data_IF_801815170534
#
_entry.id   IF_801815170534
#
_cell.length_a   1.000
_cell.length_b   1.000
_cell.length_c   1.000
_cell.angle_alpha   90.00
_cell.angle_beta   90.00
_cell.angle_gamma   90.00
#
_symmetry.space_group_name_H-M   'P 1'
#
loop_
_entity.id
_entity.type
_entity.pdbx_description
1 polymer ?
#
# COMPACT_ATOMS: atom_id res chain seq x y z
N UNK A 1 61.95 -24.22 20.33
CA UNK A 1 61.27 -24.66 21.83
C UNK A 1 60.12 -23.41 22.11
N UNK A 2 58.94 -23.61 22.72
CA UNK A 2 58.17 -24.91 23.04
C UNK A 2 56.76 -24.57 22.79
N UNK A 3 55.92 -25.60 22.86
CA UNK A 3 54.50 -25.38 22.18
C UNK A 3 54.00 -24.61 23.70
N UNK A 4 52.31 -24.67 22.95
CA UNK A 4 51.27 -24.51 23.97
C UNK A 4 50.21 -23.22 23.99
N UNK A 5 48.99 -23.21 23.30
CA UNK A 5 48.25 -24.22 23.53
C UNK A 5 46.71 -23.51 23.98
N UNK A 6 46.25 -22.73 23.20
CA UNK A 6 44.63 -21.59 23.63
C UNK A 6 44.11 -22.51 22.95
N UNK A 7 42.97 -23.14 24.15
CA UNK A 7 41.91 -23.32 23.83
C UNK A 7 40.30 -22.45 23.66
N UNK A 8 39.17 -22.37 23.08
CA UNK A 8 38.21 -22.05 22.35
C UNK A 8 37.28 -20.86 23.99
N UNK A 9 37.14 -19.96 24.06
CA UNK A 9 36.41 -19.42 25.29
C UNK A 9 34.82 -19.61 24.56
N UNK A 10 33.91 -19.98 25.87
CA UNK A 10 32.41 -20.76 26.00
C UNK A 10 31.79 -19.77 25.81
N UNK A 11 30.56 -19.63 24.81
CA UNK A 11 29.44 -19.43 24.60
C UNK A 11 28.38 -19.98 25.95
N UNK A 12 28.40 -18.40 26.36
CA UNK A 12 27.20 -18.94 27.64
C UNK A 12 25.53 -18.87 27.24
N UNK A 13 25.25 -20.24 27.77
CA UNK A 13 23.65 -20.27 27.35
C UNK A 13 23.23 -19.83 28.87
N UNK A 14 22.11 -18.54 28.83
CA UNK A 14 21.70 -18.52 30.10
C UNK A 14 20.51 -18.94 29.79
N UNK A 15 19.61 -19.99 30.57
CA UNK A 15 18.69 -21.04 30.84
C UNK A 15 16.70 -20.00 30.91
N UNK A 16 16.22 -20.16 29.93
CA UNK A 16 14.48 -20.63 30.72
C UNK A 16 14.07 -21.88 31.55
N UNK A 17 13.60 -21.54 32.36
CA UNK A 17 13.07 -22.41 33.10
C UNK A 17 11.47 -23.64 32.42
N UNK A 18 11.16 -24.79 31.80
CA UNK A 18 10.78 -25.34 31.56
C UNK A 18 9.43 -25.92 33.46
N UNK A 19 8.49 -24.90 32.94
CA UNK A 19 7.44 -25.69 34.43
C UNK A 19 7.03 -26.96 33.48
N UNK A 20 7.26 -27.62 34.63
CA UNK A 20 6.74 -29.27 33.93
C UNK A 20 4.94 -29.04 34.59
N UNK A 21 4.59 -29.16 33.64
CA UNK A 21 2.64 -29.88 34.11
C UNK A 21 2.61 -31.51 34.05
N UNK A 22 2.50 -32.10 34.94
CA UNK A 22 2.09 -33.91 35.34
C UNK A 22 0.91 -33.78 35.11
N UNK A 23 0.76 -34.80 34.19
CA UNK A 23 -0.94 -35.26 33.63
C UNK A 23 -0.82 -36.77 34.37
N UNK A 24 -1.47 -36.93 35.14
CA UNK A 24 -1.98 -38.13 35.25
C UNK A 24 -2.24 -39.19 34.72
N UNK A 25 -1.48 -40.13 34.41
CA UNK A 25 -2.05 -41.40 33.58
C UNK A 25 -3.08 -41.84 34.20
N UNK A 26 -4.40 -42.43 33.80
CA UNK A 26 -5.30 -42.78 33.42
C UNK A 26 -5.39 -44.43 32.77
N UNK A 27 -5.34 -45.23 33.61
CA UNK A 27 -5.53 -46.71 33.73
C UNK A 27 -6.87 -47.83 32.97
N UNK A 28 -7.19 -47.92 31.73
CA UNK A 28 -7.86 -48.80 31.78
C UNK A 28 -8.81 -49.75 31.93
N UNK A 29 -9.84 -50.10 32.46
CA UNK A 29 -10.19 -51.19 33.50
C UNK A 29 -10.67 -52.05 32.67
N UNK A 30 -11.15 -53.45 32.58
CA UNK A 30 -11.09 -54.33 31.88
C UNK A 30 -12.77 -54.49 31.13
N UNK A 31 -12.53 -54.36 30.23
CA UNK A 31 -14.70 -54.63 29.26
C UNK A 31 -14.81 -55.58 29.82
N UNK A 32 -16.67 -55.19 30.49
CA UNK A 32 -17.37 -56.40 30.55
C UNK A 32 -18.23 -56.66 29.27
N UNK A 33 -18.58 -57.83 29.08
CA UNK A 33 -19.36 -58.36 28.04
C UNK A 33 -20.97 -57.96 28.04
N UNK A 34 -21.56 -57.12 27.04
CA UNK A 34 -22.92 -56.88 27.14
C UNK A 34 -23.69 -58.01 26.68
N UNK A 35 -24.54 -58.11 27.10
CA UNK A 35 -25.78 -59.16 27.26
C UNK A 35 -26.90 -59.00 26.30
N UNK A 36 -27.20 -59.62 25.43
CA UNK A 36 -27.98 -59.36 24.02
C UNK A 36 -29.59 -58.88 24.65
N UNK A 37 -29.30 -57.50 23.34
CA UNK A 37 -30.46 -56.66 23.63
C UNK A 37 -31.50 -56.64 22.50
N UNK A 38 -32.37 -56.99 22.83
CA UNK A 38 -34.22 -57.08 21.42
C UNK A 38 -33.60 -56.02 20.44
N UNK A 39 -33.98 -56.38 19.55
CA UNK A 39 -34.32 -55.78 18.12
C UNK A 39 -34.81 -54.43 18.08
N UNK A 40 -33.96 -53.62 17.80
CA UNK A 40 -34.48 -51.76 17.49
C UNK A 40 -35.17 -51.69 16.54
N UNK A 41 -36.13 -51.33 16.16
CA UNK A 41 -36.48 -50.71 15.59
C UNK A 41 -36.02 -49.44 14.69
N UNK A 42 -35.81 -49.71 13.42
CA UNK A 42 -35.08 -48.64 12.55
C UNK A 42 -35.77 -47.50 12.31
N UNK A 43 -35.48 -46.01 13.46
CA UNK A 43 -36.12 -44.86 12.96
C UNK A 43 -35.73 -44.41 11.19
N UNK A 44 -36.24 -43.91 10.61
CA UNK A 44 -36.73 -43.75 8.98
C UNK A 44 -35.59 -42.53 9.56
N UNK A 45 -34.47 -42.50 8.02
CA UNK A 45 -33.12 -41.85 7.85
C UNK A 45 -34.24 -40.43 7.68
N UNK A 46 -33.32 -39.45 8.45
CA UNK A 46 -33.88 -37.83 7.73
C UNK A 46 -32.92 -37.37 7.12
N UNK A 47 -33.38 -36.90 6.19
CA UNK A 47 -32.36 -36.09 5.12
C UNK A 47 -31.29 -35.39 5.63
N UNK A 48 -30.30 -35.73 5.09
CA UNK A 48 -29.03 -35.07 5.37
C UNK A 48 -29.34 -34.04 4.68
N UNK A 49 -29.29 -32.58 5.46
CA UNK A 49 -29.05 -31.58 4.74
C UNK A 49 -27.86 -31.66 3.80
N UNK A 50 -27.41 -31.34 2.13
CA UNK A 50 -26.94 -31.58 1.23
C UNK A 50 -25.67 -30.22 1.92
N UNK A 51 -24.24 -30.51 1.65
CA UNK A 51 -23.46 -29.20 2.54
C UNK A 51 -23.83 -27.92 1.77
N UNK A 52 -24.11 -26.87 2.12
CA UNK A 52 -24.19 -25.52 1.52
C UNK A 52 -22.76 -25.50 0.88
N UNK A 53 -23.05 -25.15 -0.34
CA UNK A 53 -21.75 -24.56 -1.14
C UNK A 53 -21.32 -23.46 -0.14
N UNK A 54 -19.81 -23.59 -0.26
CA UNK A 54 -19.25 -22.41 0.38
C UNK A 54 -19.69 -21.42 -0.24
N UNK A 55 -19.56 -20.33 0.04
CA UNK A 55 -19.32 -19.14 -1.26
C UNK A 55 -18.25 -19.04 -2.30
N UNK A 56 -18.04 -19.68 -3.03
CA UNK A 56 -16.74 -19.60 -3.95
C UNK A 56 -16.15 -18.22 -3.52
N UNK A 57 -14.66 -18.51 -4.10
CA UNK A 57 -13.76 -17.24 -4.36
C UNK A 57 -13.90 -17.10 -5.75
N UNK A 58 -14.45 -15.62 -5.68
CA UNK A 58 -14.75 -14.20 -6.66
C UNK A 58 -13.58 -14.62 -7.67
N UNK A 59 -13.71 -15.07 -9.11
CA UNK A 59 -12.38 -15.19 -10.17
C UNK A 59 -11.66 -14.15 -10.29
N UNK A 60 -10.54 -13.62 -10.17
CA UNK A 60 -9.78 -12.44 -10.81
C UNK A 60 -10.03 -12.26 -12.39
N UNK A 61 -10.52 -10.67 -12.69
CA UNK A 61 -10.79 -10.39 -13.76
C UNK A 61 -9.56 -10.86 -14.60
N UNK A 62 -9.81 -10.69 -16.13
CA UNK A 62 -8.05 -11.00 -17.11
C UNK A 62 -7.77 -10.08 -17.16
N UNK A 63 -6.63 -9.40 -17.22
CA UNK A 63 -5.77 -8.68 -17.43
C UNK A 63 -4.89 -9.11 -18.01
N UNK A 64 -4.15 -8.15 -19.06
CA UNK A 64 -3.25 -8.16 -19.85
C UNK A 64 -1.79 -7.35 -19.02
N UNK A 65 -0.57 -7.64 -19.40
CA UNK A 65 0.33 -7.28 -18.97
C UNK A 65 0.50 -6.18 -20.06
N UNK A 66 0.50 -4.77 -19.60
CA UNK A 66 0.80 -3.83 -20.41
C UNK A 66 2.74 -3.31 -19.91
N UNK A 67 3.42 -3.30 -19.48
CA UNK A 67 4.55 -3.22 -19.21
C UNK A 67 5.28 -4.15 -17.63
N UNK A 68 6.57 -4.05 -17.70
CA UNK A 68 7.38 -4.01 -16.15
C UNK A 68 8.27 -3.30 -15.83
N UNK A 69 8.29 -2.96 -14.77
CA UNK A 69 9.20 -2.00 -14.64
C UNK A 69 10.82 -2.58 -14.00
N UNK A 70 11.84 -2.31 -14.19
CA UNK A 70 13.11 -2.63 -14.40
C UNK A 70 14.15 -1.71 -13.31
N UNK A 71 13.85 -0.84 -13.18
CA UNK A 71 14.91 0.24 -12.24
C UNK A 71 14.27 -0.20 -10.72
N UNK A 72 15.31 -0.75 -9.97
CA UNK A 72 15.53 -1.12 -8.62
C UNK A 72 15.16 -0.03 -7.82
N UNK A 73 15.18 1.26 -8.40
CA UNK A 73 14.38 1.81 -7.44
C UNK A 73 12.74 2.12 -7.08
N UNK A 74 12.53 1.34 -7.73
CA UNK A 74 10.92 1.41 -7.44
C UNK A 74 10.23 -0.32 -7.50
N UNK A 75 10.53 -0.60 -6.48
CA UNK A 75 10.31 -2.05 -5.54
C UNK A 75 9.03 -1.69 -5.03
N UNK A 76 9.40 -0.72 -4.28
CA UNK A 76 8.38 -0.03 -3.31
C UNK A 76 7.01 0.53 -3.47
N UNK A 77 6.05 0.39 -5.05
CA UNK A 77 5.73 1.20 -5.73
C UNK A 77 4.01 1.25 -4.99
N UNK A 78 4.14 2.59 -4.37
CA UNK A 78 2.32 2.87 -3.83
C UNK A 78 1.81 2.97 -5.03
N UNK A 79 1.95 4.59 -5.18
CA UNK A 79 1.49 5.44 -6.29
C UNK A 79 1.60 5.38 -8.09
N UNK A 80 0.76 5.19 -8.81
CA UNK A 80 0.66 5.92 -10.28
C UNK A 80 0.28 6.45 -10.69
N UNK A 81 0.59 7.08 -11.82
CA UNK A 81 -0.97 7.82 -13.23
C UNK A 81 -0.26 7.53 -14.15
N UNK A 82 -1.45 7.18 -15.11
CA UNK A 82 -0.78 7.00 -16.41
C UNK A 82 -0.97 8.33 -17.43
N UNK A 83 0.01 8.76 -18.23
CA UNK A 83 0.05 9.95 -19.15
C UNK A 83 -0.07 9.55 -20.29
N UNK A 84 -0.07 10.78 -21.56
CA UNK A 84 0.53 10.70 -22.94
C UNK A 84 2.02 9.89 -22.82
N UNK A 85 2.47 9.94 -22.59
CA UNK A 85 3.97 9.65 -22.88
C UNK A 85 4.33 8.19 -21.92
N UNK A 86 3.53 7.84 -21.06
CA UNK A 86 3.95 6.54 -20.13
C UNK A 86 3.29 6.96 -18.91
N UNK A 87 3.90 6.61 -17.74
CA UNK A 87 3.95 6.58 -16.00
C UNK A 87 4.38 7.62 -15.68
N UNK A 88 3.81 7.76 -13.90
CA UNK A 88 4.50 8.62 -13.14
C UNK A 88 4.56 8.20 -11.98
N UNK A 89 5.54 7.72 -11.00
CA UNK A 89 5.27 6.89 -10.47
C UNK A 89 5.71 7.10 -8.72
N UNK A 90 6.07 6.58 -7.92
CA UNK A 90 6.37 7.03 -6.49
C UNK A 90 6.20 5.94 -5.68
N UNK A 91 7.23 5.57 -4.74
CA UNK A 91 7.57 4.61 -3.59
C UNK A 91 6.71 5.38 -2.30
N UNK A 92 6.47 4.34 -1.64
CA UNK A 92 6.17 4.67 -0.10
C UNK A 92 7.07 4.93 0.77
N UNK A 93 8.23 3.87 0.71
CA UNK A 93 9.43 3.89 1.55
C UNK A 93 10.41 5.72 0.99
N UNK A 94 10.63 6.15 2.32
CA UNK A 94 11.21 7.37 2.28
C UNK A 94 12.76 7.36 2.89
N UNK A 95 13.06 5.92 2.78
CA UNK A 95 14.20 5.56 3.88
C UNK A 95 15.53 5.68 3.31
N UNK A 96 15.55 4.82 1.77
CA UNK A 96 16.62 5.18 0.81
C UNK A 96 16.63 6.32 -0.02
N UNK A 97 17.63 7.51 -0.35
CA UNK A 97 18.01 8.77 -0.96
C UNK A 97 17.35 8.51 -2.04
N UNK A 98 17.96 7.78 -2.70
CA UNK A 98 18.16 7.13 -4.42
C UNK A 98 16.52 6.93 -4.60
N UNK A 99 15.05 6.61 -3.63
CA UNK A 99 14.46 5.77 -4.03
C UNK A 99 12.90 7.42 -3.60
N UNK A 100 14.14 8.42 -2.87
CA UNK A 100 12.84 9.54 -2.59
C UNK A 100 12.51 10.52 -4.21
N UNK A 101 12.09 10.07 -4.72
CA UNK A 101 11.91 10.79 -6.34
C UNK A 101 10.56 10.58 -7.07
N UNK A 102 9.85 11.43 -7.58
CA UNK A 102 8.90 11.18 -8.29
C UNK A 102 9.54 11.10 -9.65
N UNK A 103 8.66 9.57 -9.85
CA UNK A 103 9.53 8.41 -11.24
C UNK A 103 9.02 9.30 -12.55
N UNK A 104 9.42 9.45 -13.60
CA UNK A 104 8.42 9.45 -15.07
C UNK A 104 8.67 8.12 -15.90
N UNK A 105 7.68 7.54 -16.01
CA UNK A 105 8.47 6.36 -17.26
C UNK A 105 8.02 6.08 -18.57
N UNK A 106 8.31 5.66 -19.46
CA UNK A 106 7.80 5.46 -21.13
C UNK A 106 6.80 4.59 -20.82
N UNK A 107 5.94 4.47 -22.20
CA UNK A 107 4.94 3.52 -21.79
C UNK A 107 5.51 1.94 -21.79
N UNK A 108 6.65 1.79 -22.04
CA UNK A 108 7.66 0.52 -21.62
C UNK A 108 7.79 0.39 -20.03
N UNK A 109 7.68 1.35 -19.21
CA UNK A 109 7.97 1.40 -18.37
C UNK A 109 9.65 1.36 -17.91
N UNK A 110 10.00 1.98 -18.96
CA UNK A 110 11.60 2.16 -18.30
C UNK A 110 11.57 4.11 -17.82
N UNK A 111 12.21 4.25 -16.62
CA UNK A 111 12.82 5.44 -15.79
C UNK A 111 12.91 6.52 -17.33
N UNK A 112 12.55 7.73 -17.52
CA UNK A 112 13.00 8.58 -18.62
C UNK A 112 13.43 9.80 -17.78
N UNK A 113 12.54 9.96 -16.22
CA UNK A 113 12.77 11.11 -15.83
C UNK A 113 12.95 10.80 -14.36
N UNK A 114 13.59 11.77 -13.47
CA UNK A 114 13.01 12.09 -11.77
C UNK A 114 13.36 12.72 -11.62
N UNK A 115 12.52 13.33 -10.73
CA UNK A 115 12.90 14.55 -10.08
C UNK A 115 12.87 14.41 -8.51
N UNK A 116 13.64 14.93 -7.76
CA UNK A 116 13.92 14.73 -6.22
C UNK A 116 12.97 15.68 -5.70
N UNK A 117 12.85 15.03 -4.32
CA UNK A 117 12.21 16.02 -3.65
C UNK A 117 13.26 16.95 -2.90
N UNK A 118 13.03 18.29 -2.29
CA UNK A 118 13.45 19.36 -2.22
C UNK A 118 13.75 19.58 -0.66
N UNK A 119 13.07 18.55 0.25
CA UNK A 119 13.44 18.09 1.39
C UNK A 119 12.41 16.17 1.76
N UNK A 120 13.45 15.56 2.63
CA UNK A 120 12.83 13.91 2.92
C UNK A 120 11.48 13.99 2.97
N UNK A 121 10.60 13.26 2.14
CA UNK A 121 9.16 12.92 2.27
C UNK A 121 8.76 12.16 2.95
N UNK A 122 7.73 11.82 4.32
CA UNK A 122 7.90 10.90 5.50
C UNK A 122 7.15 9.66 4.80
N UNK A 123 5.99 9.60 4.09
CA UNK A 123 5.25 8.55 3.96
C UNK A 123 4.62 8.69 2.19
N UNK A 124 5.04 8.63 1.57
CA UNK A 124 4.23 8.69 0.06
C UNK A 124 3.48 7.58 -0.49
N UNK A 125 1.80 7.83 -0.60
CA UNK A 125 1.62 6.74 -0.55
C UNK A 125 0.92 6.93 -2.17
N UNK A 126 0.43 7.93 -2.77
CA UNK A 126 -0.62 7.87 -3.94
C UNK A 126 0.21 9.18 -4.66
N UNK A 127 -0.45 9.07 -5.70
CA UNK A 127 -0.48 10.74 -6.83
C UNK A 127 -1.82 10.84 -7.77
N UNK A 128 -1.73 12.00 -8.38
CA UNK A 128 -2.82 12.21 -8.89
C UNK A 128 -2.43 13.76 -9.88
N UNK A 129 -2.72 13.37 -11.08
CA UNK A 129 -2.92 14.69 -12.03
C UNK A 129 -3.60 15.59 -12.20
N UNK A 130 -3.47 16.98 -11.55
CA UNK A 130 -4.51 17.74 -11.86
C UNK A 130 -4.92 18.09 -13.62
N UNK A 131 -5.91 18.58 -14.20
CA UNK A 131 -6.27 19.11 -15.40
C UNK A 131 -5.04 19.98 -16.30
N UNK A 132 -4.55 20.67 -15.61
CA UNK A 132 -3.08 21.43 -16.05
C UNK A 132 -2.04 20.81 -15.76
N UNK A 133 -2.02 19.35 -15.70
CA UNK A 133 -0.99 18.82 -15.29
C UNK A 133 -0.43 18.83 -14.23
N UNK A 134 -0.49 19.69 -13.26
CA UNK A 134 0.09 19.31 -12.12
C UNK A 134 0.16 18.36 -11.44
N UNK A 135 1.33 17.50 -11.52
CA UNK A 135 1.38 16.30 -10.82
C UNK A 135 1.58 16.42 -8.37
N UNK A 136 0.38 16.14 -8.35
CA UNK A 136 0.02 15.57 -6.84
C UNK A 136 0.65 14.65 -6.21
N UNK A 137 1.32 14.46 -5.22
CA UNK A 137 2.04 13.37 -4.88
C UNK A 137 1.86 13.28 -3.42
N UNK A 138 0.95 12.65 -2.50
CA UNK A 138 0.59 12.18 -1.58
C UNK A 138 0.95 11.96 -0.29
N UNK A 139 1.99 13.01 0.68
CA UNK A 139 2.55 12.58 1.77
C UNK A 139 1.63 12.34 2.86
N UNK A 140 0.85 11.22 2.98
CA UNK A 140 0.04 11.18 3.74
C UNK A 140 -0.34 9.64 4.65
N UNK A 141 0.71 8.90 4.53
CA UNK A 141 0.81 8.02 4.70
C UNK A 141 1.51 7.76 6.88
N UNK A 142 0.94 7.50 7.44
CA UNK A 142 1.29 7.86 8.92
C UNK A 142 0.90 6.06 9.83
N UNK A 143 1.48 5.22 9.17
CA UNK A 143 0.81 3.78 10.25
C UNK A 143 0.98 3.56 11.39
N UNK A 144 2.00 4.47 12.49
CA UNK A 144 1.66 4.69 13.74
C UNK A 144 1.08 5.79 14.32
N UNK A 145 0.61 6.28 12.96
CA UNK A 145 -0.54 7.68 13.70
C UNK A 145 -0.09 8.25 14.71
N UNK A 146 1.29 9.03 14.25
CA UNK A 146 1.54 10.11 14.81
C UNK A 146 2.18 11.00 14.42
N UNK A 147 1.87 11.53 13.16
CA UNK A 147 2.17 12.82 12.50
C UNK A 147 0.69 13.54 12.51
N UNK A 148 1.35 14.80 13.32
CA UNK A 148 0.68 15.89 13.55
C UNK A 148 0.01 16.88 11.81
N UNK A 149 0.78 16.67 11.02
CA UNK A 149 0.49 16.87 9.71
C UNK A 149 1.11 15.99 8.93
N UNK A 150 -0.16 16.22 7.81
CA UNK A 150 0.27 15.41 6.28
C UNK A 150 0.36 16.23 5.76
N UNK A 151 0.82 15.96 4.19
CA UNK A 151 1.23 16.69 2.96
C UNK A 151 0.86 16.23 1.62
N UNK A 152 0.59 16.86 0.87
CA UNK A 152 0.88 16.88 -0.64
C UNK A 152 1.36 17.87 -1.56
N UNK A 153 2.83 17.36 -2.32
CA UNK A 153 3.45 17.51 -3.36
C UNK A 153 2.70 18.33 -4.33
N UNK A 154 3.47 19.26 -4.89
CA UNK A 154 2.81 20.20 -6.17
C UNK A 154 4.42 20.21 -7.30
N UNK A 155 4.21 19.66 -8.10
CA UNK A 155 4.94 19.41 -9.18
C UNK A 155 4.33 19.95 -10.51
N UNK A 156 4.14 21.68 -10.90
CA UNK A 156 3.81 22.04 -11.96
C UNK A 156 4.62 20.93 -13.13
N UNK A 157 3.66 21.28 -14.35
CA UNK A 157 4.65 20.80 -15.48
C UNK A 157 6.01 21.54 -16.06
N UNK A 158 7.00 20.86 -16.38
CA UNK A 158 8.39 21.09 -17.04
C UNK A 158 9.25 21.76 -15.19
N UNK A 159 8.55 21.82 -14.24
CA UNK A 159 9.30 22.10 -12.86
C UNK A 159 10.28 20.56 -12.62
N UNK A 160 10.96 21.22 -11.81
CA UNK A 160 12.30 20.21 -11.73
C UNK A 160 12.06 19.80 -10.02
N UNK A 161 11.22 20.81 -9.21
CA UNK A 161 11.18 21.34 -7.63
C UNK A 161 9.64 21.36 -7.72
N UNK A 162 9.32 19.80 -6.60
CA UNK A 162 7.99 20.13 -5.88
C UNK A 162 7.90 21.05 -4.99
N UNK A 163 6.38 21.32 -4.55
CA UNK A 163 6.25 22.48 -3.56
C UNK A 163 5.29 21.86 -2.67
N UNK A 164 5.99 22.05 -1.52
CA UNK A 164 5.42 21.10 0.20
C UNK A 164 3.80 22.15 0.50
N UNK A 165 2.88 21.58 0.31
CA UNK A 165 1.72 22.19 1.12
C UNK A 165 0.80 21.10 2.09
N UNK A 166 1.09 21.50 3.26
CA UNK A 166 0.63 20.93 4.63
C UNK A 166 -0.91 20.94 4.53
N UNK A 167 -1.53 20.01 5.03
CA UNK A 167 -2.92 19.31 5.91
C UNK A 167 -2.79 18.95 6.97
N UNK A 168 -3.73 19.18 7.74
CA UNK A 168 -3.87 18.39 9.12
C UNK A 168 -5.47 18.02 9.30
N UNK A 169 -5.54 17.06 9.63
CA UNK A 169 -6.41 16.40 10.28
C UNK A 169 -7.24 16.91 11.32
N UNK A 170 -9.17 17.03 11.74
CA UNK A 170 -9.40 17.64 12.48
C UNK A 170 -9.61 16.85 13.76
N UNK A 171 -9.42 15.55 13.77
CA UNK A 171 -9.69 14.61 14.63
C UNK A 171 -8.60 13.67 15.05
N UNK A 172 -7.29 13.75 15.06
CA UNK A 172 -6.47 13.75 15.40
C UNK A 172 -5.28 12.62 13.85
N UNK A 173 -4.61 11.84 14.30
CA UNK A 173 -3.05 11.58 13.13
C UNK A 173 -4.15 10.40 12.13
N UNK A 174 -3.88 10.43 10.82
CA UNK A 174 -4.74 9.15 10.44
C UNK A 174 -3.53 8.59 8.95
N UNK A 175 -3.71 7.29 9.39
CA UNK A 175 -2.97 6.76 8.32
C UNK A 175 -3.88 6.33 6.81
N UNK A 176 -3.34 7.54 5.96
CA UNK A 176 -4.67 7.26 4.48
C UNK A 176 -3.56 7.08 3.41
N UNK A 177 -4.17 6.55 2.28
CA UNK A 177 -3.42 5.66 1.36
C UNK A 177 -3.70 6.21 -0.11
N UNK A 178 -5.08 7.25 -0.37
CA UNK A 178 -5.29 7.47 -1.56
C UNK A 178 -5.50 8.57 -1.53
N UNK A 179 -5.41 9.41 -2.76
CA UNK A 179 -5.85 10.53 -3.02
C UNK A 179 -6.60 10.90 -4.55
N UNK A 180 -7.70 11.46 -4.25
CA UNK A 180 -8.27 11.50 -5.47
C UNK A 180 -8.32 12.72 -6.09
N UNK A 181 -8.56 13.68 -7.19
CA UNK A 181 -8.81 15.02 -7.48
C UNK A 181 -10.00 14.93 -8.03
N UNK A 182 -10.81 16.05 -7.49
CA UNK A 182 -12.39 16.51 -8.02
C UNK A 182 -12.04 17.38 -8.77
N UNK A 183 -13.08 17.21 -10.01
CA UNK A 183 -13.04 18.21 -11.68
C UNK A 183 -12.62 19.20 -11.28
N UNK A 184 -12.81 20.34 -10.54
CA UNK A 184 -12.57 21.52 -9.63
C UNK A 184 -11.18 21.81 -9.06
N UNK A 185 -10.08 20.06 -9.30
CA UNK A 185 -8.72 20.33 -8.15
C UNK A 185 -9.15 20.05 -7.00
N UNK A 186 -9.78 20.06 -6.51
CA UNK A 186 -10.21 20.01 -4.94
C UNK A 186 -9.57 18.25 -4.37
N UNK A 187 -8.54 18.53 -3.96
CA UNK A 187 -7.81 16.83 -3.12
C UNK A 187 -8.86 16.26 -2.31
N UNK A 188 -9.07 15.10 -2.92
CA UNK A 188 -10.36 13.99 -1.39
C UNK A 188 -9.41 13.06 -1.13
N UNK A 189 -8.92 13.02 0.13
CA UNK A 189 -7.56 11.82 0.74
C UNK A 189 -8.51 10.56 1.41
N UNK A 190 -8.53 9.34 1.37
CA UNK A 190 -9.40 8.20 2.01
C UNK A 190 -8.12 7.66 2.86
N UNK A 191 -8.53 7.41 3.83
CA UNK A 191 -7.62 6.79 4.99
C UNK A 191 -8.04 5.25 4.64
N UNK A 192 -6.70 4.51 5.32
CA UNK A 192 -6.73 3.24 5.22
C UNK A 192 -7.27 2.57 6.78
N UNK A 193 -8.72 1.89 6.26
CA UNK A 193 -9.87 1.60 7.81
C UNK A 193 -9.83 0.23 7.34
N UNK A 194 -9.95 -0.99 7.89
CA UNK A 194 -10.69 -2.14 7.70
C UNK A 194 -11.90 -2.24 8.00
N UNK A 195 -12.20 -1.05 8.64
CA UNK A 195 -14.20 -0.95 8.62
C UNK A 195 -14.22 0.57 7.92
N UNK A 196 -14.71 1.61 8.48
CA UNK A 196 -15.14 2.57 7.50
C UNK A 196 -13.75 3.78 7.40
N UNK A 197 -13.47 3.85 6.04
CA UNK A 197 -12.63 4.55 5.70
C UNK A 197 -13.25 6.12 5.86
N UNK A 198 -12.50 7.10 6.19
CA UNK A 198 -12.58 8.51 6.81
C UNK A 198 -12.25 8.99 5.29
N UNK A 199 -13.42 10.00 4.77
CA UNK A 199 -13.04 10.87 3.83
C UNK A 199 -12.69 11.90 4.11
N UNK A 200 -11.84 12.34 3.69
CA UNK A 200 -10.70 14.11 4.23
C UNK A 200 -11.04 14.70 2.91
N UNK A 201 -11.22 16.39 3.45
CA UNK A 201 -10.97 16.94 2.51
C UNK A 201 -10.59 18.40 2.95
N UNK A 202 -9.29 19.49 2.43
CA UNK A 202 -8.79 20.84 2.77
C UNK A 202 -9.96 21.47 2.68
N UNK A 203 -10.11 22.45 4.11
CA UNK A 203 -11.13 23.51 4.45
C UNK A 203 -10.68 24.55 3.25
N UNK A 204 -10.13 24.68 2.72
CA UNK A 204 -9.58 25.88 1.60
C UNK A 204 -8.69 25.13 0.48
N UNK A 205 -8.11 25.93 -0.75
CA UNK A 205 -6.95 25.44 -1.71
C UNK A 205 -5.84 25.33 -0.96
N UNK A 206 -4.87 24.54 -1.25
CA UNK A 206 -3.44 24.31 -0.67
C UNK A 206 -2.47 25.71 -0.57
N UNK A 207 -2.00 25.85 0.21
CA UNK A 207 -0.83 27.00 -0.11
C UNK A 207 0.09 26.65 1.06
N UNK A 208 1.36 26.93 0.39
CA UNK A 208 2.71 26.82 0.41
C UNK A 208 3.00 27.55 2.21
N UNK A 209 3.88 27.01 2.92
CA UNK A 209 4.42 27.67 4.10
C UNK A 209 3.08 28.15 5.35
N UNK A 210 2.29 27.35 4.96
CA UNK A 210 0.78 27.34 5.45
C UNK A 210 0.19 26.39 6.20
N UNK A 211 -0.19 25.16 7.31
CA UNK A 211 -1.26 24.27 7.57
C UNK A 211 -2.28 24.53 7.45
N UNK A 212 -2.97 24.17 6.24
CA UNK A 212 -4.42 24.12 5.81
C UNK A 212 -5.08 22.66 6.35
N UNK A 213 -5.79 23.44 7.39
CA UNK A 213 -6.97 22.11 7.74
C UNK A 213 -7.80 21.65 7.39
N UNK A 214 -8.22 20.03 7.34
CA UNK A 214 -9.32 19.74 6.43
C UNK A 214 -10.57 19.28 7.55
N UNK A 215 -11.30 18.55 6.77
CA UNK A 215 -12.88 18.82 7.02
C UNK A 215 -13.07 16.88 7.16
N UNK A 216 -13.50 16.46 7.98
CA UNK A 216 -14.61 15.28 7.83
C UNK A 216 -15.41 14.91 6.79
N UNK A 217 -15.14 14.88 5.54
CA UNK A 217 -16.31 14.84 4.63
C UNK A 217 -17.28 13.60 4.82
N UNK A 218 -16.38 12.76 4.58
CA UNK A 218 -17.74 11.71 5.33
C UNK A 218 -16.89 10.11 5.64
N UNK A 219 -17.71 9.13 5.47
CA UNK A 219 -17.22 7.90 4.96
C UNK A 219 -17.46 6.78 4.29
N UNK A 220 -16.79 6.21 4.14
CA UNK A 220 -16.85 5.22 3.22
C UNK A 220 -16.44 3.82 4.00
N UNK A 221 -17.60 2.98 2.98
CA UNK A 221 -17.67 1.67 3.39
C UNK A 221 -17.92 1.00 2.01
N UNK A 222 -16.90 -0.07 2.00
CA UNK A 222 -16.64 -0.86 0.90
C UNK A 222 -17.41 -1.83 0.88
N UNK A 223 -17.92 -2.74 -0.14
CA UNK A 223 -18.89 -4.07 0.22
C UNK A 223 -17.92 -5.18 0.85
N UNK A 224 -18.47 -5.71 1.21
CA UNK A 224 -17.59 -7.40 1.30
C UNK A 224 -17.45 -8.08 -0.31
N UNK A 225 -16.10 -8.85 -0.34
CA UNK A 225 -16.19 -9.59 -1.81
C UNK A 225 -15.26 -10.85 -0.64
N UNK A 226 -14.97 -11.52 -2.06
CA UNK A 226 -14.71 -13.25 -1.58
C UNK A 226 -13.02 -13.13 -2.80
N UNK A 227 -12.88 -12.10 -2.80
CA UNK A 227 -11.58 -12.23 -3.85
C UNK A 227 -10.44 -12.58 -3.05
N UNK A 228 -9.80 -13.43 -3.72
CA UNK A 228 -8.42 -14.26 -3.30
C UNK A 228 -7.33 -12.97 -3.09
N UNK A 229 -6.68 -12.58 -2.01
CA UNK A 229 -5.32 -12.07 -1.64
C UNK A 229 -4.70 -12.69 -0.32
N UNK A 230 -3.47 -12.31 -0.57
CA UNK A 230 -2.83 -12.93 1.19
C UNK A 230 -2.98 -12.04 2.23
N UNK A 231 -4.36 -10.99 2.49
CA UNK A 231 -4.09 -10.61 3.88
C UNK A 231 -6.21 -10.99 3.75
N UNK A 232 -6.35 -12.01 3.26
CA UNK A 232 -7.42 -12.47 3.85
C UNK A 232 -8.86 -11.54 3.49
N UNK A 233 -9.34 -11.45 4.71
CA UNK A 233 -10.78 -10.17 4.88
C UNK A 233 -10.34 -8.28 5.03
N UNK A 234 -8.77 -8.02 5.79
CA UNK A 234 -8.55 -7.11 5.91
C UNK A 234 -8.20 -6.60 4.17
N UNK A 235 -7.31 -7.63 3.56
CA UNK A 235 -6.50 -7.55 1.97
C UNK A 235 -8.15 -7.07 1.05
N UNK A 236 -9.54 -7.08 1.61
CA UNK A 236 -10.16 -6.76 0.69
C UNK A 236 -10.97 -5.62 1.26
N UNK A 237 -10.74 -4.86 2.30
CA UNK A 237 -11.04 -3.79 2.81
C UNK A 237 -10.40 -2.56 3.39
N UNK A 238 -9.02 -2.47 3.28
CA UNK A 238 -8.11 -1.81 3.24
C UNK A 238 -8.08 -1.13 2.16
N UNK A 239 -7.94 0.18 2.24
CA UNK A 239 -8.22 1.31 0.76
C UNK A 239 -6.47 1.09 0.50
N UNK A 240 -5.62 0.90 -0.67
CA UNK A 240 -4.47 1.12 -0.51
C UNK A 240 -4.00 1.66 -1.72
N UNK A 241 -4.99 2.74 -2.92
CA UNK A 241 -4.36 3.59 -3.91
C UNK A 241 -6.43 3.47 -4.04
N UNK A 242 -6.41 5.46 -4.90
CA UNK A 242 -7.17 5.86 -5.91
C UNK A 242 -6.70 6.38 -7.25
N UNK A 243 -7.65 6.59 -8.20
CA UNK A 243 -7.64 7.66 -9.09
C UNK A 243 -8.91 8.25 -9.62
N UNK A 244 -8.79 9.29 -10.10
CA UNK A 244 -10.06 9.74 -10.92
C UNK A 244 -9.88 9.87 -12.17
N UNK A 245 -10.99 9.06 -12.69
CA UNK A 245 -10.87 8.92 -14.62
C UNK A 245 -10.52 10.24 -14.92
N UNK A 246 -9.97 10.12 -16.31
CA UNK A 246 -9.85 11.38 -17.09
C UNK A 246 -10.43 12.36 -17.35
N UNK A 247 -12.02 11.58 -17.31
CA UNK A 247 -13.55 12.66 -18.01
C UNK A 247 -13.91 13.33 -16.55
N UNK A 248 -13.33 12.40 -15.24
CA UNK A 248 -13.82 12.86 -14.35
C UNK A 248 -14.96 12.55 -13.51
N UNK A 249 -15.89 11.54 -14.52
CA UNK A 249 -17.27 10.98 -14.03
C UNK A 249 -17.19 10.10 -13.36
N UNK A 250 -15.70 9.26 -12.83
CA UNK A 250 -15.81 8.18 -12.67
C UNK A 250 -14.54 8.22 -12.07
N UNK A 251 -14.81 7.61 -10.25
CA UNK A 251 -13.14 7.29 -9.45
C UNK A 251 -13.38 6.09 -9.53
N UNK A 252 -11.78 5.35 -8.71
CA UNK A 252 -11.32 3.97 -8.51
C UNK A 252 -10.85 4.01 -6.89
N UNK A 253 -11.27 3.24 -6.40
CA UNK A 253 -10.54 2.92 -5.11
C UNK A 253 -9.64 1.34 -5.09
N UNK A 254 -8.89 1.13 -4.81
CA UNK A 254 -8.06 0.28 -4.59
C UNK A 254 -7.99 -0.60 -3.09
N UNK A 255 -8.13 -1.56 -3.15
CA UNK A 255 -7.51 -2.56 -2.27
C UNK A 255 -6.99 -3.57 -2.36
N UNK A 256 -5.72 -4.28 -1.22
CA UNK A 256 -5.06 -5.22 -1.85
C UNK A 256 -5.67 -6.20 -2.67
N UNK A 257 -7.23 -6.37 -2.88
CA UNK A 257 -7.76 -7.81 -3.51
C UNK A 257 -9.04 -7.02 -4.61
N UNK A 258 -9.25 -6.01 -4.65
CA UNK A 258 -10.10 -5.47 -5.60
C UNK A 258 -10.00 -4.29 -6.07
N UNK A 259 -10.32 -3.75 -6.96
CA UNK A 259 -10.77 -2.28 -6.92
C UNK A 259 -12.20 -1.97 -7.56
N UNK A 260 -12.53 -0.71 -6.80
CA UNK A 260 -14.10 -0.41 -6.64
C UNK A 260 -13.90 1.09 -7.31
N UNK A 261 -14.86 0.27 -8.51
CA UNK A 261 -15.13 2.02 -9.16
C UNK A 261 -16.37 2.40 -9.53
N UNK A 262 -16.78 4.30 -8.97
CA UNK A 262 -17.68 4.52 -8.65
C UNK A 262 -18.26 5.62 -9.57
N UNK A 263 -19.41 5.73 -9.54
CA UNK A 263 -19.56 6.91 -10.73
C UNK A 263 -19.85 8.21 -9.58
N UNK A 264 -19.38 9.43 -10.26
CA UNK A 264 -19.55 10.77 -9.91
C UNK A 264 -20.21 11.31 -10.82
N UNK A 265 -21.60 11.06 -10.29
CA UNK A 265 -22.56 12.65 -11.06
C UNK A 265 -22.35 13.74 -10.53
N UNK A 266 -22.67 14.62 -11.68
CA UNK A 266 -22.18 15.89 -11.10
C UNK A 266 -20.78 16.48 -10.66
N UNK A 267 -19.81 15.47 -10.92
CA UNK A 267 -18.63 15.82 -10.33
C UNK A 267 -18.48 16.25 -8.91
N UNK A 268 -19.14 15.66 -7.88
CA UNK A 268 -18.71 15.56 -6.87
C UNK A 268 -18.41 13.89 -6.52
N UNK A 269 -17.30 14.03 -6.05
CA UNK A 269 -16.61 12.87 -5.56
C UNK A 269 -16.68 12.44 -4.20
N UNK A 270 -16.86 13.49 -3.05
CA UNK A 270 -17.38 13.01 -2.05
C UNK A 270 -18.56 12.32 -1.94
N UNK A 271 -19.82 12.89 -2.54
CA UNK A 271 -21.00 12.48 -2.78
C UNK A 271 -21.05 10.88 -2.84
N UNK A 272 -20.16 10.53 -3.97
CA UNK A 272 -20.03 9.65 -4.73
C UNK A 272 -19.55 8.45 -3.95
N UNK A 273 -18.66 8.66 -2.90
CA UNK A 273 -17.94 7.49 -1.78
C UNK A 273 -19.04 7.61 -0.91
N UNK A 274 -19.65 8.62 -0.29
CA UNK A 274 -20.23 8.58 0.88
C UNK A 274 -21.87 8.29 0.90
N UNK A 275 -22.38 8.39 -0.21
CA UNK A 275 -23.65 8.31 -1.11
C UNK A 275 -24.41 7.13 -0.80
N UNK A 276 -23.69 5.69 -0.67
CA UNK A 276 -24.13 4.74 -0.80
C UNK A 276 -24.56 4.24 -1.75
N UNK A 277 -24.11 4.44 -2.97
CA UNK A 277 -24.45 3.76 -4.10
C UNK A 277 -23.30 2.53 -4.46
N UNK A 278 -23.78 1.30 -4.42
CA UNK A 278 -22.92 0.45 -4.74
C UNK A 278 -21.69 0.51 -6.07
N UNK A 279 -20.72 0.92 -5.60
CA UNK A 279 -19.15 0.07 -7.09
C UNK A 279 -19.62 -0.83 -7.66
N UNK A 280 -18.72 -0.68 -8.53
CA UNK A 280 -18.67 -1.54 -9.76
C UNK A 280 -17.47 -2.45 -9.14
N UNK A 281 -16.99 -3.55 -8.77
CA UNK A 281 -16.29 -4.44 -8.50
C UNK A 281 -15.36 -4.88 -9.35
N UNK A 282 -13.92 -4.51 -9.32
CA UNK A 282 -13.16 -5.45 -10.69
C UNK A 282 -12.05 -6.51 -9.22
N UNK A 283 -12.44 -7.61 -9.31
CA UNK A 283 -11.66 -9.07 -8.54
C UNK A 283 -10.75 -8.56 -8.87
N UNK A 284 -9.31 -8.38 -8.07
CA UNK A 284 -7.82 -8.24 -8.79
C UNK A 284 -7.02 -9.62 -8.71
N UNK A 285 -6.24 -9.49 -9.19
CA UNK A 285 -5.10 -11.21 -9.56
C UNK A 285 -4.65 -11.15 -7.90
N UNK A 286 -4.53 -12.44 -7.01
CA UNK A 286 -3.61 -12.44 -5.73
C UNK A 286 -2.37 -12.34 -5.90
N UNK A 287 -2.36 -10.75 -5.79
CA UNK A 287 -0.97 -9.84 -5.81
C UNK A 287 -0.13 -10.05 -4.47
N UNK A 288 0.84 -10.09 -4.12
CA UNK A 288 1.88 -10.46 -3.38
C UNK A 288 1.47 -9.31 -2.04
N UNK A 289 1.27 -7.65 -2.73
CA UNK A 289 0.98 -6.91 -1.93
C UNK A 289 0.40 -5.54 -3.26
N UNK A 290 -0.68 -5.62 -3.11
CA UNK A 290 -1.23 -5.19 -4.35
C UNK A 290 -1.78 -3.10 -3.96
N UNK A 291 -0.72 -2.27 -4.33
CA UNK A 291 -0.98 -1.14 -3.93
C UNK A 291 -1.83 0.04 -5.19
N UNK A 292 -1.04 0.12 -6.16
CA UNK A 292 -1.42 1.01 -6.95
C UNK A 292 -2.35 1.09 -7.70
N UNK A 293 -3.26 2.03 -7.97
CA UNK A 293 -4.42 2.12 -9.26
C UNK A 293 -4.71 3.03 -10.07
N UNK A 294 -4.47 3.04 -11.32
CA UNK A 294 -4.90 4.14 -12.55
C UNK A 294 -5.99 4.33 -13.26
N UNK A 295 -6.52 5.04 -14.34
CA UNK A 295 -6.99 4.80 -15.49
C UNK A 295 -6.03 4.81 -16.48
N UNK A 296 -6.16 4.48 -17.59
CA UNK A 296 -5.32 4.61 -18.84
C UNK A 296 -5.78 5.91 -19.13
N UNK A 297 -5.04 6.64 -20.25
CA UNK A 297 -5.49 8.22 -20.12
C UNK A 297 -6.61 8.96 -20.84
N UNK A 298 -7.11 7.34 -21.88
CA UNK A 298 -8.47 7.21 -22.82
C UNK A 298 -9.60 7.24 -21.97
N UNK A 299 -9.47 6.33 -20.64
CA UNK A 299 -10.42 5.96 -19.59
C UNK A 299 -10.64 4.35 -20.06
N UNK A 300 -10.00 4.20 -21.20
CA UNK A 300 -10.87 2.55 -21.66
C UNK A 300 -10.42 1.36 -20.23
N UNK A 301 -9.09 1.77 -19.95
CA UNK A 301 -8.53 0.62 -18.59
C UNK A 301 -8.19 0.95 -17.46
N UNK A 302 -8.49 0.23 -16.29
CA UNK A 302 -8.12 0.41 -15.22
C UNK A 302 -6.46 -0.07 -15.37
N UNK A 303 -5.99 0.31 -14.96
CA UNK A 303 -3.97 -0.29 -14.08
C UNK A 303 -3.65 -0.35 -13.39
N UNK A 304 -2.96 -1.24 -12.85
CA UNK A 304 -2.95 -1.79 -11.43
C UNK A 304 -1.13 -2.02 -11.22
N UNK A 305 -0.63 -2.03 -10.46
CA UNK A 305 0.38 -2.25 -10.44
C UNK A 305 0.73 -2.14 -8.94
N UNK A 306 1.50 -3.56 -8.16
CA UNK A 306 1.72 -4.59 -6.84
C UNK A 306 3.16 -4.20 -6.55
N UNK A 307 3.45 -4.05 -5.08
CA UNK A 307 4.43 -3.42 -4.63
C UNK A 307 5.35 -4.57 -5.00
N UNK A 308 6.75 -4.96 -4.57
CA UNK A 308 7.30 -5.91 -5.05
C UNK A 308 8.50 -5.84 -4.23
N UNK A 309 8.82 -5.08 -2.97
CA UNK A 309 9.28 -5.39 -1.47
C UNK A 309 9.47 -6.37 -1.17
N UNK A 310 10.52 -7.32 -0.52
CA UNK A 310 10.84 -8.11 0.48
C UNK A 310 9.89 -9.74 -0.33
N UNK A 311 10.01 -9.14 -1.93
CA UNK A 311 9.58 -11.05 -2.69
C UNK A 311 10.89 -11.20 -3.12
N UNK A 312 10.71 -12.47 -3.58
CA UNK A 312 11.44 -13.41 -4.18
C UNK A 312 12.37 -12.54 -5.08
N UNK A 313 13.88 -12.99 -5.28
CA UNK A 313 14.57 -12.19 -6.19
C UNK A 313 14.04 -12.32 -7.84
N UNK A 314 14.25 -11.54 -8.13
CA UNK A 314 13.79 -11.17 -9.99
C UNK A 314 12.16 -10.99 -10.00
N UNK A 315 11.53 -11.04 -8.70
CA UNK A 315 10.48 -10.51 -8.82
C UNK A 315 9.99 -9.19 -9.46
N UNK A 316 9.18 -8.54 -10.34
CA UNK A 316 9.51 -7.45 -10.92
C UNK A 316 7.86 -6.74 -10.65
N UNK A 317 7.99 -5.38 -10.21
CA UNK A 317 6.24 -4.55 -10.23
C UNK A 317 6.03 -4.72 -11.80
N UNK A 318 4.61 -5.57 -11.58
CA UNK A 318 4.17 -5.40 -13.41
C UNK A 318 2.73 -4.83 -13.18
N UNK A 319 2.49 -3.42 -14.68
CA UNK A 319 1.75 -2.79 -14.55
C UNK A 319 0.72 -3.83 -15.37
N UNK A 320 -0.02 -3.85 -14.48
CA UNK A 320 -1.08 -4.86 -15.32
C UNK A 320 -2.34 -3.95 -16.14
N UNK A 321 -2.98 -4.25 -17.27
CA UNK A 321 -4.54 -3.39 -17.04
C UNK A 321 -5.95 -4.43 -17.73
N UNK A 322 -6.75 -3.77 -17.27
CA UNK A 322 -8.10 -4.28 -17.01
C UNK A 322 -8.99 -3.68 -18.07
N UNK A 323 -9.85 -4.47 -19.03
CA UNK A 323 -10.41 -3.40 -19.80
C UNK A 323 -11.94 -3.15 -18.73
N UNK A 324 -12.08 -1.74 -18.80
CA UNK A 324 -13.61 -1.13 -18.75
C UNK A 324 -14.69 -1.32 -19.37
N UNK A 325 -15.98 -2.24 -18.46
CA UNK A 325 -17.23 -1.93 -19.40
C UNK A 325 -17.74 -0.68 -20.05
N UNK A 326 -17.96 -0.56 -21.56
CA UNK A 326 -18.50 0.61 -21.86
C UNK A 326 -17.48 1.40 -22.23
N UNK A 327 -16.36 1.17 -22.50
CA UNK A 327 -15.31 2.18 -22.93
C UNK A 327 -15.76 2.85 -24.05
N UNK A 328 -16.68 3.89 -24.93
CA UNK A 328 -17.10 4.78 -25.15
C UNK A 328 -15.46 5.81 -25.33
N UNK A 329 -14.61 6.16 -26.14
CA UNK A 329 -13.32 7.42 -25.62
C UNK A 329 -14.13 8.46 -25.82
N UNK A 330 -14.16 9.18 -24.47
CA UNK A 330 -14.29 10.25 -24.39
C UNK A 330 -12.73 11.20 -24.89
N UNK A 331 -13.60 12.64 -25.74
CA UNK A 331 -12.53 13.33 -26.39
C UNK A 331 -11.77 13.73 -25.12
N UNK A 332 -10.69 13.69 -24.84
CA UNK A 332 -9.64 14.32 -23.84
C UNK A 332 -9.09 15.78 -24.08
N UNK A 333 -9.14 16.42 -24.28
CA UNK A 333 -8.09 17.55 -23.61
C UNK A 333 -6.41 17.27 -24.01
N UNK A 334 -5.58 17.36 -24.56
CA UNK A 334 -4.09 16.82 -24.65
C UNK A 334 -3.64 18.00 -23.80
N UNK A 335 -3.03 17.14 -22.78
CA UNK A 335 -2.50 17.37 -21.39
C UNK A 335 -0.77 16.83 -21.79
N UNK A 336 0.18 17.68 -22.85
CA UNK A 336 1.33 17.18 -22.77
C UNK A 336 2.24 17.49 -21.31
N UNK A 337 2.59 16.71 -20.56
CA UNK A 337 3.84 17.00 -19.55
C UNK A 337 4.85 17.45 -20.32
N UNK A 338 5.25 18.09 -20.79
CA UNK A 338 6.05 18.51 -21.72
C UNK A 338 7.90 17.77 -21.08
N UNK A 339 8.42 16.98 -21.67
CA UNK A 339 9.34 16.21 -21.51
C UNK A 339 10.56 16.85 -22.54
N UNK A 340 11.15 18.07 -21.65
CA UNK A 340 12.30 18.63 -22.41
C UNK A 340 13.68 18.20 -21.75
N UNK A 341 14.37 17.15 -23.31
CA UNK A 341 15.39 16.91 -23.33
C UNK A 341 16.44 18.22 -23.10
N UNK A 342 17.60 17.62 -22.77
CA UNK A 342 18.65 19.05 -22.04
C UNK A 342 19.52 17.98 -22.33
N UNK A 343 20.43 18.51 -23.07
CA UNK A 343 21.82 18.57 -23.91
C UNK A 343 22.65 19.20 -22.72
N UNK A 344 23.40 18.34 -22.91
CA UNK A 344 24.82 18.33 -21.56
C UNK A 344 25.16 19.89 -22.15
N UNK A 345 25.68 21.09 -21.02
CA UNK A 345 26.78 21.58 -21.31
C UNK A 345 28.17 21.03 -20.77
N UNK A 346 28.75 21.55 -21.86
CA UNK A 346 30.30 21.07 -21.75
C UNK A 346 31.32 22.20 -20.88
N UNK A 347 32.24 21.49 -20.41
CA UNK A 347 33.13 21.91 -19.41
C UNK A 347 33.70 23.18 -19.47
N UNK A 348 33.50 23.95 -18.22
CA UNK A 348 33.90 25.26 -17.79
C UNK A 348 34.54 25.59 -16.44
N UNK A 349 35.90 25.55 -16.22
CA UNK A 349 36.66 25.96 -14.93
C UNK A 349 36.34 26.90 -14.64
N UNK A 350 36.55 27.29 -13.56
CA UNK A 350 36.57 28.41 -12.63
C UNK A 350 36.47 28.38 -10.89
N UNK A 351 37.42 28.89 -10.63
CA UNK A 351 38.18 28.56 -9.26
C UNK A 351 36.95 29.44 -7.70
N UNK A 352 37.33 28.33 -7.17
CA UNK A 352 36.99 29.10 -5.69
C UNK A 352 37.74 29.86 -5.22
N UNK A 353 37.45 31.13 -4.39
CA UNK A 353 38.20 31.06 -2.71
C UNK A 353 37.07 30.24 -1.50
N UNK A 354 38.08 29.93 -0.42
CA UNK A 354 37.55 30.03 0.96
C UNK A 354 38.51 30.78 1.78
N UNK A 355 38.44 30.65 3.36
CA UNK A 355 37.30 31.12 3.76
C UNK A 355 37.39 32.18 5.20
N UNK A 356 36.16 33.00 5.36
CA UNK A 356 36.19 34.09 6.80
C UNK A 356 35.64 32.93 7.99
N UNK A 357 36.90 32.63 8.90
CA UNK A 357 36.11 32.04 9.80
C UNK A 357 35.38 33.16 11.34
N UNK A 358 34.48 32.33 11.55
CA UNK A 358 33.93 33.19 13.41
C UNK A 358 33.22 31.83 13.85
N UNK A 359 33.88 32.19 15.36
CA UNK A 359 33.99 31.74 16.60
C UNK A 359 33.30 30.95 16.95
N UNK A 360 33.59 29.75 17.46
CA UNK A 360 32.55 28.81 18.54
C UNK A 360 32.83 28.80 19.46
N UNK A 361 32.10 29.23 20.60
CA UNK A 361 32.26 28.90 22.16
C UNK A 361 31.02 27.78 22.31
N UNK A 362 31.68 27.52 23.83
CA UNK A 362 31.21 25.77 24.31
C UNK A 362 30.20 25.95 25.01
N UNK A 363 28.99 24.94 23.95
CA UNK A 363 27.46 24.67 25.18
C UNK A 363 27.46 23.35 25.02
N UNK A 364 27.79 22.84 26.49
CA UNK A 364 28.02 21.61 27.21
C UNK A 364 26.78 20.98 27.04
N UNK A 365 27.27 19.66 26.81
CA UNK A 365 26.45 18.33 26.75
C UNK A 365 25.82 18.14 27.57
N UNK A 366 24.71 18.13 28.17
CA UNK A 366 23.45 17.23 29.32
C UNK A 366 23.20 15.85 28.61
N UNK A 367 23.76 14.94 29.22
CA UNK A 367 23.36 13.19 29.01
C UNK A 367 22.08 12.80 29.77
N UNK A 368 21.27 13.15 29.00
CA UNK A 368 19.79 12.32 29.12
C UNK A 368 19.63 11.07 28.46
N UNK A 369 20.43 9.91 28.55
CA UNK A 369 19.85 8.80 28.36
C UNK A 369 18.29 8.27 28.65
N UNK A 370 17.79 8.00 27.13
CA UNK A 370 16.62 6.94 26.99
C UNK A 370 16.82 5.51 26.39
N UNK A 371 17.12 4.35 27.24
CA UNK A 371 17.24 3.17 26.31
C UNK A 371 15.23 2.96 25.89
N UNK A 372 15.47 2.68 24.26
CA UNK A 372 14.17 1.96 24.01
C UNK A 372 14.58 0.42 22.92
N UNK A 373 14.23 0.04 23.87
CA UNK A 373 14.54 -1.62 23.60
C UNK A 373 13.49 -2.61 22.44
N UNK A 374 14.27 -2.74 21.58
CA UNK A 374 13.60 -3.90 20.94
C UNK A 374 12.06 -4.32 21.00
N UNK A 375 11.22 -3.89 20.09
CA UNK A 375 9.73 -4.36 19.74
C UNK A 375 9.23 -4.15 18.62
N UNK A 376 10.17 -4.78 17.35
CA UNK A 376 10.15 -4.76 16.11
C UNK A 376 10.09 -6.23 15.52
N UNK A 377 10.92 -6.97 16.54
CA UNK A 377 11.06 -8.43 15.90
C UNK A 377 9.97 -9.53 16.58
N UNK A 378 9.13 -8.69 17.06
CA UNK A 378 7.96 -9.87 17.74
C UNK A 378 7.35 -10.37 17.05
N UNK A 379 6.69 -9.51 16.21
CA UNK A 379 5.50 -9.58 15.23
C UNK A 379 5.67 -10.40 13.72
N UNK A 380 6.95 -10.12 13.13
CA UNK A 380 7.65 -11.13 12.21
C UNK A 380 7.40 -12.31 12.71
N UNK A 381 8.24 -12.45 13.89
CA UNK A 381 8.46 -13.87 14.32
C UNK A 381 7.62 -14.84 14.63
N UNK A 382 6.36 -13.75 15.35
CA UNK A 382 5.05 -14.63 15.46
C UNK A 382 4.45 -15.15 14.33
N UNK A 383 4.31 -14.21 13.29
CA UNK A 383 3.53 -14.06 11.97
C UNK A 383 3.78 -15.90 11.33
N UNK A 384 5.26 -15.67 11.27
CA UNK A 384 5.96 -16.70 10.81
C UNK A 384 6.07 -18.28 11.24
N UNK A 385 6.03 -18.25 12.87
CA UNK A 385 6.06 -19.38 13.71
C UNK A 385 4.32 -20.03 13.22
N UNK A 386 3.35 -19.11 13.01
CA UNK A 386 1.66 -19.62 13.29
C UNK A 386 1.67 -19.77 11.71
N UNK A 387 2.37 -19.37 10.69
CA UNK A 387 2.07 -19.71 8.97
C UNK A 387 2.67 -21.40 8.93
N UNK A 388 3.89 -21.26 9.58
CA UNK A 388 4.65 -22.51 9.78
C UNK A 388 3.54 -24.06 10.17
N UNK A 389 3.09 -23.47 11.54
CA UNK A 389 2.88 -24.37 12.62
C UNK A 389 1.03 -25.32 11.53
N UNK A 390 0.34 -24.17 11.09
CA UNK A 390 -0.20 -24.32 10.12
C UNK A 390 -0.26 -25.03 8.91
N UNK A 391 0.94 -25.03 8.29
CA UNK A 391 1.48 -25.96 7.15
C UNK A 391 1.84 -27.33 7.35
N UNK A 392 2.51 -27.46 8.74
CA UNK A 392 2.58 -28.74 9.10
C UNK A 392 1.57 -29.75 9.82
N UNK A 393 0.41 -28.86 9.88
CA UNK A 393 -0.86 -29.81 10.27
C UNK A 393 -1.92 -30.05 9.18
N UNK A 394 -1.40 -29.23 8.00
CA UNK A 394 -2.22 -29.52 6.75
C UNK A 394 -1.84 -30.79 6.31
N UNK A 395 0.10 -30.89 6.27
CA UNK A 395 0.58 -31.65 5.57
C UNK A 395 0.35 -33.10 6.14
N UNK A 396 0.22 -33.33 7.24
CA UNK A 396 -0.15 -34.35 8.21
C UNK A 396 -1.56 -34.83 7.89
N UNK A 397 -2.48 -34.05 7.44
CA UNK A 397 -3.72 -34.44 7.13
C UNK A 397 -4.29 -34.94 5.66
N UNK A 398 -2.93 -35.04 4.68
CA UNK A 398 -3.36 -35.09 3.37
C UNK A 398 -2.67 -36.72 3.46
N UNK A 399 -1.67 -37.22 4.50
CA UNK A 399 -0.92 -38.28 3.88
C UNK A 399 -1.21 -39.14 4.90
N UNK A 400 -2.63 -39.64 4.96
CA UNK A 400 -3.36 -41.34 5.51
C UNK A 400 -4.27 -41.25 4.22
#
# INVERSE_FOLDING_TARGET
MTRRGGAPARAGWSKWLLAALVVPAVVPAPAALPAPVPAAVVPAALPVPAPAALPGTARAAAADVACRVRDERLTEISGMVATDSGFVMVNDGADEASRRRIFFLDTRCAVVRSVPYPSRPRDTEDLAVGADGTVWVADIGDNDRVRSTVALWRLAPGSRRPVLHRLSYPDGPHDAEALLLGRDGLPVVVTKQGGEAGVYVPTGPPRAGVTVPMRRAGQLRLPTTTTANPYSFFGRRLVTGGATAPDGRRVVLRTYADAFEFDVPDGDVVAALTGGTPPRVVPLPDEPQGESVSYSRDGRWLLTVSETAGQPAGTRPTVLRYALPGGAASPVPSVSVAVSAVSAPATGSSSAPAPGAVDAGPHRADAGGVRSLLLGVGVIVAGLLLVASVGAARARRTGR
#
